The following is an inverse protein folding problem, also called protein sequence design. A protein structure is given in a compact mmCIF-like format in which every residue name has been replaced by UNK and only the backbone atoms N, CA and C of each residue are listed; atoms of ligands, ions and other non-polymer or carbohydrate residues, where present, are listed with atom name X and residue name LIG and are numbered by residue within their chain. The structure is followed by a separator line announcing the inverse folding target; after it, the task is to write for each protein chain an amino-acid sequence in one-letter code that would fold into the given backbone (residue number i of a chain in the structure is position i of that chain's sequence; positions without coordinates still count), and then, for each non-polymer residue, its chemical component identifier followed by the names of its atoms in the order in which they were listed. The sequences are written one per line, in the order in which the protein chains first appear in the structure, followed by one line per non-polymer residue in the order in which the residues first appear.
data_IF_545072789658
#
_entry.id   IF_545072789658
#
_cell.length_a   1.000
_cell.length_b   1.000
_cell.length_c   1.000
_cell.angle_alpha   90.00
_cell.angle_beta   90.00
_cell.angle_gamma   90.00
#
_symmetry.space_group_name_H-M   'P 1'
#
loop_
_entity.id
_entity.type
_entity.pdbx_description
1 polymer ?
#
# COMPACT_ATOMS: atom_id res chain seq x y z
N UNK A 1 5.40 21.88 -11.94
CA UNK A 1 4.92 21.01 -13.38
C UNK A 1 3.98 20.11 -13.05
N UNK A 2 2.58 21.18 -13.11
CA UNK A 2 1.26 20.12 -12.67
C UNK A 2 0.77 19.59 -14.00
N UNK A 3 1.18 18.32 -13.50
CA UNK A 3 0.55 17.44 -14.07
C UNK A 3 -1.29 17.25 -14.27
N UNK A 4 -1.79 17.94 -15.25
CA UNK A 4 -2.83 18.04 -15.77
C UNK A 4 -3.83 16.10 -16.03
N UNK A 5 -4.29 15.69 -14.83
CA UNK A 5 -4.77 14.54 -14.76
C UNK A 5 -6.10 14.38 -16.19
N UNK A 6 -5.71 12.99 -16.89
CA UNK A 6 -6.47 12.88 -18.25
C UNK A 6 -7.67 12.74 -18.01
N UNK A 7 -8.39 13.27 -18.89
CA UNK A 7 -10.12 13.39 -18.65
C UNK A 7 -10.28 12.04 -18.61
N UNK A 8 -11.63 11.77 -18.35
CA UNK A 8 -12.40 10.69 -17.37
C UNK A 8 -12.31 9.44 -18.52
N UNK A 9 -12.80 10.14 -19.79
CA UNK A 9 -13.30 8.99 -20.96
C UNK A 9 -11.53 8.26 -21.37
N UNK A 10 -10.41 9.12 -21.17
CA UNK A 10 -9.33 8.69 -21.20
C UNK A 10 -8.52 7.50 -20.20
N UNK A 11 -9.53 7.48 -19.26
CA UNK A 11 -9.11 6.46 -18.21
C UNK A 11 -9.11 5.43 -18.56
N UNK A 12 -8.51 3.93 -17.72
CA UNK A 12 -8.58 2.78 -17.84
C UNK A 12 -10.32 2.37 -17.06
N UNK A 13 -11.18 2.03 -17.66
CA UNK A 13 -12.52 1.89 -17.12
C UNK A 13 -12.26 0.37 -16.25
N UNK A 14 -11.36 -0.03 -16.61
CA UNK A 14 -11.48 -1.24 -15.21
C UNK A 14 -10.61 -0.53 -13.57
N UNK A 15 -9.78 0.77 -14.16
CA UNK A 15 -9.55 1.02 -13.11
C UNK A 15 -10.19 2.30 -12.65
N UNK A 16 -10.98 2.39 -12.81
CA UNK A 16 -12.60 3.46 -12.35
C UNK A 16 -13.26 2.35 -11.32
N UNK A 17 -13.47 1.46 -12.26
CA UNK A 17 -14.30 0.57 -11.96
C UNK A 17 -13.73 0.08 -10.37
N UNK A 18 -12.64 -0.40 -10.25
CA UNK A 18 -11.54 -0.54 -9.00
C UNK A 18 -11.81 0.14 -8.34
N UNK A 19 -11.74 1.66 -8.10
CA UNK A 19 -11.55 3.09 -7.58
C UNK A 19 -12.75 3.11 -6.94
N UNK A 20 -13.77 2.88 -7.50
CA UNK A 20 -15.25 2.66 -6.93
C UNK A 20 -15.37 1.28 -5.85
N UNK A 21 -14.75 0.63 -6.24
CA UNK A 21 -15.10 -0.61 -5.38
C UNK A 21 -14.27 -0.54 -4.25
N UNK A 22 -12.84 0.06 -3.74
CA UNK A 22 -12.03 0.50 -3.15
C UNK A 22 -12.81 2.10 -2.12
N UNK A 23 -13.61 2.08 -2.82
CA UNK A 23 -14.23 3.53 -2.20
C UNK A 23 -15.25 3.03 -1.49
N UNK A 24 -16.00 1.93 -2.24
CA UNK A 24 -16.91 1.13 -1.31
C UNK A 24 -16.71 0.30 -0.48
N UNK A 25 -15.56 -0.49 -0.25
CA UNK A 25 -14.85 -1.69 0.94
C UNK A 25 -14.50 -0.29 1.90
N UNK A 26 -14.11 0.83 1.78
CA UNK A 26 -13.24 1.77 2.85
C UNK A 26 -14.46 2.53 3.68
N UNK A 27 -15.80 2.69 2.74
CA UNK A 27 -16.87 3.00 3.72
C UNK A 27 -17.48 2.06 4.76
N UNK A 28 -17.40 0.85 4.03
CA UNK A 28 -17.86 -0.99 5.04
C UNK A 28 -16.88 -0.94 5.80
N UNK A 29 -15.78 -0.01 6.50
CA UNK A 29 -15.21 -0.42 7.49
C UNK A 29 -14.84 1.00 7.90
N UNK A 30 -15.44 1.97 7.82
CA UNK A 30 -15.36 2.98 8.89
C UNK A 30 -15.04 3.16 10.40
N UNK A 31 -15.40 2.38 10.71
CA UNK A 31 -15.26 2.47 12.10
C UNK A 31 -13.91 1.60 13.17
N UNK A 32 -13.71 0.46 11.92
CA UNK A 32 -11.50 -0.11 11.94
C UNK A 32 -10.79 0.98 11.50
N UNK A 33 -11.08 1.28 10.24
CA UNK A 33 -10.08 2.01 9.48
C UNK A 33 -9.40 3.62 10.07
N UNK A 34 -10.14 4.21 11.03
CA UNK A 34 -9.87 5.11 12.04
C UNK A 34 -8.55 4.85 12.69
N UNK A 35 -8.26 3.12 12.78
CA UNK A 35 -7.29 3.10 13.84
C UNK A 35 -6.26 2.20 12.82
N UNK A 36 -6.82 1.90 11.40
CA UNK A 36 -5.33 1.61 9.89
C UNK A 36 -4.63 2.34 9.76
N UNK A 37 -3.40 2.05 9.58
CA UNK A 37 -2.00 3.01 8.88
C UNK A 37 -1.51 4.01 9.58
N UNK A 38 -0.91 4.29 9.28
CA UNK A 38 0.08 5.06 9.81
C UNK A 38 0.45 6.68 9.02
N UNK A 39 0.72 7.81 9.69
CA UNK A 39 0.44 9.09 9.22
C UNK A 39 1.59 8.77 8.68
N UNK A 40 2.58 9.48 7.86
CA UNK A 40 3.70 9.70 6.64
C UNK A 40 4.68 9.81 7.75
N UNK A 41 4.17 11.27 8.34
CA UNK A 41 5.62 11.74 9.42
C UNK A 41 6.32 10.51 10.72
N UNK A 42 5.18 9.57 10.45
CA UNK A 42 5.50 7.99 11.44
C UNK A 42 6.42 7.22 10.77
N UNK A 43 6.47 7.33 9.25
CA UNK A 43 7.42 6.11 8.67
C UNK A 43 8.28 6.70 8.77
N UNK A 44 9.55 5.68 9.22
CA UNK A 44 10.84 6.19 9.14
C UNK A 44 11.65 5.21 7.67
N UNK A 45 11.26 4.27 7.48
CA UNK A 45 11.41 2.90 6.33
C UNK A 45 10.96 3.11 5.46
N UNK A 46 11.13 3.24 4.32
CA UNK A 46 10.36 3.15 3.10
C UNK A 46 11.45 1.62 1.93
N UNK A 47 10.76 1.02 1.69
CA UNK A 47 11.56 -0.02 1.07
C UNK A 47 10.40 -0.39 -0.51
N UNK A 48 10.99 0.14 -1.49
CA UNK A 48 10.58 -0.78 -3.04
C UNK A 48 11.54 -1.75 -3.09
N UNK A 49 10.05 -2.71 -3.26
CA UNK A 49 9.87 -4.02 -3.31
C UNK A 49 9.57 -4.63 -4.34
N UNK A 50 9.07 -3.77 -5.65
CA UNK A 50 8.49 -3.61 -7.00
C UNK A 50 8.76 -4.68 -7.86
N UNK A 51 10.39 -5.02 -7.55
CA UNK A 51 11.17 -5.90 -8.24
C UNK A 51 10.19 -7.26 -8.01
N UNK A 52 9.81 -7.63 -6.73
CA UNK A 52 9.06 -8.88 -5.89
C UNK A 52 7.78 -9.03 -6.00
N UNK A 53 7.22 -8.12 -6.77
CA UNK A 53 5.05 -8.11 -6.55
C UNK A 53 4.79 -9.17 -6.97
N UNK A 54 5.01 -9.82 -8.28
CA UNK A 54 4.47 -11.37 -8.35
C UNK A 54 4.83 -12.21 -7.69
N UNK A 55 5.67 -12.25 -6.98
CA UNK A 55 6.17 -13.36 -6.06
C UNK A 55 4.97 -13.33 -4.82
N UNK A 56 5.11 -11.99 -4.20
CA UNK A 56 4.14 -11.46 -3.41
C UNK A 56 2.48 -11.64 -4.17
N UNK A 57 2.30 -11.60 -5.04
CA UNK A 57 0.53 -12.02 -5.62
C UNK A 57 0.27 -13.07 -5.09
N UNK A 58 1.21 -14.24 -5.76
CA UNK A 58 1.35 -15.58 -5.72
C UNK A 58 0.76 -16.00 -4.41
N UNK A 59 1.65 -15.05 -3.16
CA UNK A 59 1.64 -16.01 -2.36
C UNK A 59 0.42 -15.77 -1.79
N UNK A 60 0.05 -14.50 -1.57
CA UNK A 60 -1.50 -13.77 -1.70
C UNK A 60 -2.84 -14.73 -2.07
N UNK A 61 -2.57 -14.95 -3.46
CA UNK A 61 -3.29 -16.14 -3.73
C UNK A 61 -3.63 -17.53 -3.60
N UNK A 62 -2.40 -18.02 -2.68
CA UNK A 62 -2.31 -19.40 -1.79
C UNK A 62 -2.89 -19.20 -0.30
N UNK A 63 -3.40 -17.93 0.11
CA UNK A 63 -3.95 -17.54 1.29
C UNK A 63 -5.72 -17.64 0.85
N UNK A 64 -6.54 -18.34 0.25
CA UNK A 64 -7.82 -18.25 -0.04
C UNK A 64 -8.89 -18.70 0.97
N UNK A 65 -8.37 -18.97 2.01
CA UNK A 65 -9.48 -18.83 2.92
C UNK A 65 -9.21 -17.65 4.40
N UNK A 66 -8.56 -17.20 3.45
CA UNK A 66 -8.06 -15.43 4.72
C UNK A 66 -8.45 -14.11 3.60
N UNK A 67 -9.13 -14.70 2.28
CA UNK A 67 -9.25 -13.48 1.76
C UNK A 67 -9.94 -12.57 2.12
N UNK A 68 -10.72 -12.26 3.42
CA UNK A 68 -11.90 -11.69 3.67
C UNK A 68 -11.66 -10.03 4.05
N UNK A 69 -10.61 -9.78 4.52
CA UNK A 69 -9.74 -8.42 4.94
C UNK A 69 -9.11 -7.64 3.72
N UNK A 70 -8.34 -8.20 2.72
CA UNK A 70 -7.71 -7.74 1.64
C UNK A 70 -8.18 -8.19 0.42
N UNK A 71 -8.83 -8.94 -0.02
CA UNK A 71 -9.51 -9.56 -1.25
C UNK A 71 -9.61 -8.70 -2.33
N UNK A 72 -9.90 -7.21 -1.99
CA UNK A 72 -10.08 -5.98 -2.90
C UNK A 72 -8.71 -5.76 -3.51
N UNK A 73 -7.88 -6.05 -2.85
CA UNK A 73 -6.71 -6.07 -3.18
C UNK A 73 -5.77 -6.83 -4.67
N UNK A 74 -6.51 -8.21 -4.46
CA UNK A 74 -6.30 -9.37 -5.21
C UNK A 74 -7.17 -8.68 -6.72
N UNK A 75 -7.99 -8.67 -6.87
CA UNK A 75 -9.14 -7.94 -7.61
C UNK A 75 -9.01 -6.95 -8.36
N UNK A 76 -7.75 -6.10 -7.77
CA UNK A 76 -7.45 -5.01 -8.75
C UNK A 76 -6.48 -5.55 -9.95
N UNK A 77 -6.45 -4.50 -11.19
CA UNK A 77 -5.98 -4.72 -12.71
C UNK A 77 -4.34 -4.78 -11.86
N UNK A 78 -3.54 -5.46 -12.59
CA UNK A 78 -2.11 -5.64 -12.45
C UNK A 78 -1.67 -4.13 -12.28
N UNK A 79 -1.68 -3.42 -13.48
CA UNK A 79 -1.21 -2.00 -12.83
C UNK A 79 -1.32 -1.08 -11.30
N UNK A 80 -2.42 -1.57 -11.16
CA UNK A 80 -2.75 -0.85 -9.79
C UNK A 80 -2.49 -1.74 -8.86
N UNK A 81 -2.43 -3.25 -8.82
CA UNK A 81 -2.39 -3.39 -7.95
C UNK A 81 -0.53 -3.77 -7.35
N UNK A 82 0.24 -3.46 -8.61
CA UNK A 82 1.33 -3.20 -8.70
C UNK A 82 2.14 -1.77 -7.83
N UNK A 83 1.21 -0.62 -8.33
CA UNK A 83 1.50 0.53 -7.93
C UNK A 83 1.01 0.16 -6.47
N UNK A 84 -0.16 -1.03 -5.73
CA UNK A 84 -0.10 -0.84 -4.19
C UNK A 84 0.25 -1.74 -3.43
N UNK A 85 1.40 -2.36 -3.96
CA UNK A 85 2.13 -3.21 -3.01
C UNK A 85 3.90 -3.25 -3.48
N UNK A 86 4.31 -2.58 -4.44
CA UNK A 86 5.70 -2.20 -4.64
C UNK A 86 6.26 -1.27 -3.81
N UNK A 87 5.38 -0.62 -2.76
CA UNK A 87 6.47 -0.06 -1.76
C UNK A 87 5.73 -0.94 -0.33
N UNK A 88 6.73 -0.99 0.49
CA UNK A 88 6.50 -1.09 1.92
C UNK A 88 7.45 -0.36 2.78
N UNK A 89 6.16 -0.25 3.92
CA UNK A 89 6.54 1.19 4.77
C UNK A 89 6.56 0.45 6.37
N UNK A 90 7.57 0.53 6.95
CA UNK A 90 8.02 0.32 8.37
C UNK A 90 8.19 1.75 9.22
N UNK A 91 7.61 1.56 10.55
CA UNK A 91 8.09 1.98 11.38
C UNK A 91 9.18 1.82 12.61
N UNK A 92 10.38 2.49 12.44
CA UNK A 92 11.65 1.68 13.66
C UNK A 92 11.05 2.29 15.20
N UNK A 93 10.97 1.82 15.75
CA UNK A 93 10.14 1.58 17.00
C UNK A 93 11.54 2.47 17.92
N UNK A 94 12.62 1.91 17.97
CA UNK A 94 14.03 2.34 18.46
C UNK A 94 15.38 1.77 17.85
N UNK A 95 16.13 3.09 18.28
CA UNK A 95 17.22 2.68 17.69
C UNK A 95 18.56 2.78 18.39
N UNK A 96 18.93 1.85 18.35
CA UNK A 96 20.26 1.75 19.56
C UNK A 96 20.07 1.98 20.74
N UNK A 97 18.78 1.27 21.26
CA UNK A 97 18.16 1.35 22.51
C UNK A 97 17.24 2.84 23.08
N UNK A 98 17.61 3.56 22.34
CA UNK A 98 16.49 5.04 22.21
C UNK A 98 15.77 5.57 21.14
N UNK A 99 14.91 6.77 21.39
CA UNK A 99 13.35 6.80 20.71
C UNK A 99 14.14 7.36 19.27
N UNK A 100 13.64 6.94 18.44
CA UNK A 100 14.01 7.26 16.82
C UNK A 100 13.77 8.54 16.95
N UNK A 101 14.85 9.75 16.02
CA UNK A 101 14.50 10.91 15.77
C UNK A 101 13.55 11.05 14.66
N UNK A 102 12.60 12.22 14.56
CA UNK A 102 11.85 12.13 13.73
C UNK A 102 12.48 12.95 12.54
N UNK A 103 13.85 13.14 11.92
CA UNK A 103 14.26 13.14 11.03
C UNK A 103 14.85 11.56 10.43
N UNK A 104 15.00 10.54 11.14
CA UNK A 104 15.30 9.48 10.92
C UNK A 104 14.18 8.71 9.65
N UNK A 105 15.00 8.45 8.56
CA UNK A 105 14.80 7.69 7.45
C UNK A 105 15.76 6.68 6.49
N UNK A 106 14.85 5.56 6.43
CA UNK A 106 15.51 4.29 5.70
C UNK A 106 14.73 3.87 4.65
N UNK A 107 15.82 3.10 3.66
CA UNK A 107 15.69 2.35 2.49
C UNK A 107 16.07 1.06 2.17
N UNK A 108 16.26 0.44 3.71
CA UNK A 108 17.01 -1.22 4.12
C UNK A 108 16.51 -1.03 5.45
N UNK A 109 16.11 -2.39 5.65
CA UNK A 109 16.09 -2.93 7.19
C UNK A 109 17.30 -3.02 7.56
N UNK A 110 18.42 -3.26 7.34
CA UNK A 110 19.72 -4.02 7.53
C UNK A 110 20.69 -2.92 8.16
N UNK A 111 19.92 -2.19 7.61
CA UNK A 111 21.36 -0.81 7.82
C UNK A 111 21.98 -0.63 6.48
N UNK A 112 22.99 0.40 6.36
CA UNK A 112 24.14 0.26 5.03
C UNK A 112 24.85 -0.42 6.17
#
# INVERSE_FOLDING_TARGET
DGVVPPPADELNPTNVAALSQVGDAIEAQESDMLEFGRSEADVTTRIDVSAYSEAKRRSMDCHRTQRQDLGWLLDLPDDLAHQAIATEYYVLRWLDGSDVPSTHHETSLLGE
#
